data_IF_670426264412
#
_entry.id   IF_670426264412
#
_cell.length_a   1.000
_cell.length_b   1.000
_cell.length_c   1.000
_cell.angle_alpha   90.00
_cell.angle_beta   90.00
_cell.angle_gamma   90.00
#
_symmetry.space_group_name_H-M   'P 1'
#
loop_
_entity.id
_entity.type
_entity.pdbx_description
1 polymer ?
#
# COMPACT_ATOMS: atom_id res chain seq x y z
N UNK A 1 4.20 -15.08 -2.60
CA UNK A 1 4.15 -13.31 -2.37
C UNK A 1 5.32 -13.64 -3.67
N UNK A 2 5.09 -12.53 -4.35
CA UNK A 2 6.50 -11.54 -5.33
C UNK A 2 7.24 -11.24 -4.83
N UNK A 3 8.62 -12.01 -5.42
CA UNK A 3 9.52 -11.23 -5.34
C UNK A 3 10.08 -10.07 -6.41
N UNK A 4 10.72 -9.13 -5.37
CA UNK A 4 11.05 -7.85 -6.81
C UNK A 4 12.24 -7.71 -6.16
N UNK A 5 12.85 -7.15 -7.39
CA UNK A 5 14.59 -6.54 -7.11
C UNK A 5 14.48 -5.14 -7.29
N UNK A 6 14.90 -4.41 -6.38
CA UNK A 6 14.67 -2.97 -6.13
C UNK A 6 16.20 -2.42 -5.79
N UNK A 7 17.13 -1.54 -6.76
CA UNK A 7 18.23 -0.75 -6.88
C UNK A 7 18.14 0.33 -5.14
N UNK A 8 18.90 -0.02 -4.79
CA UNK A 8 19.71 0.73 -3.49
C UNK A 8 20.68 1.48 -3.33
N UNK A 9 20.23 3.02 -3.05
CA UNK A 9 21.90 3.91 -2.79
C UNK A 9 21.49 4.39 -1.48
N UNK A 10 22.68 4.32 -1.35
CA UNK A 10 23.12 4.21 0.77
C UNK A 10 24.68 5.27 -0.03
N UNK A 11 25.18 6.23 0.90
CA UNK A 11 25.73 7.53 1.16
C UNK A 11 27.17 6.53 1.32
N UNK A 12 28.26 6.95 0.51
CA UNK A 12 29.41 6.06 0.60
C UNK A 12 30.47 5.54 1.88
N UNK A 13 29.81 6.11 2.86
CA UNK A 13 30.98 5.91 3.86
C UNK A 13 29.81 4.87 5.12
N UNK A 14 28.71 4.39 4.11
CA UNK A 14 28.00 3.15 5.08
C UNK A 14 28.25 2.18 4.99
N UNK A 15 28.22 1.13 6.27
CA UNK A 15 28.28 -0.34 6.14
C UNK A 15 27.27 -0.70 6.09
N UNK A 16 26.88 -1.98 6.00
CA UNK A 16 25.80 -2.55 6.59
C UNK A 16 25.56 -2.63 8.11
N UNK A 17 26.54 -2.91 8.98
CA UNK A 17 26.24 -2.85 10.25
C UNK A 17 25.48 -1.51 10.36
N UNK A 18 25.92 -0.83 10.13
CA UNK A 18 25.76 0.94 10.44
C UNK A 18 24.02 0.91 9.85
N UNK A 19 23.86 0.98 8.87
CA UNK A 19 23.03 0.63 8.45
C UNK A 19 21.57 0.24 9.36
N UNK A 20 21.93 -1.42 9.92
CA UNK A 20 21.27 -1.77 10.33
C UNK A 20 21.18 -1.05 11.96
N UNK A 21 22.08 -0.45 12.39
CA UNK A 21 22.14 -0.02 14.02
C UNK A 21 20.96 1.31 13.60
N UNK A 22 21.26 1.86 12.70
CA UNK A 22 20.55 2.90 12.40
C UNK A 22 18.77 2.95 12.18
N UNK A 23 18.43 1.79 12.37
CA UNK A 23 17.32 1.06 12.37
C UNK A 23 16.18 1.93 13.65
N UNK A 24 16.75 1.37 14.36
CA UNK A 24 16.05 1.61 15.38
C UNK A 24 15.94 3.22 16.14
N UNK A 25 17.33 4.35 15.53
CA UNK A 25 17.63 5.67 15.59
C UNK A 25 17.04 5.99 14.52
N UNK A 26 16.20 5.81 13.79
CA UNK A 26 15.20 6.71 13.04
C UNK A 26 15.94 6.87 11.49
N UNK A 27 16.57 5.81 11.00
CA UNK A 27 17.32 5.54 9.25
C UNK A 27 16.22 5.44 8.36
N UNK A 28 15.69 5.78 7.66
CA UNK A 28 14.78 5.08 6.68
C UNK A 28 15.28 5.00 5.10
N UNK A 29 14.46 4.18 4.30
CA UNK A 29 14.46 4.05 2.78
C UNK A 29 13.22 4.52 2.45
N UNK A 30 13.39 5.47 1.39
CA UNK A 30 12.42 6.00 0.72
C UNK A 30 12.59 6.34 -0.67
N UNK A 31 11.94 5.70 -2.00
CA UNK A 31 12.10 5.88 -3.24
C UNK A 31 11.10 7.44 -3.44
N UNK A 32 10.85 7.87 -4.87
CA UNK A 32 10.23 9.16 -5.32
C UNK A 32 9.70 8.41 -6.77
N UNK A 33 8.46 9.03 -6.89
CA UNK A 33 7.78 8.77 -8.06
C UNK A 33 8.23 9.39 -8.96
N UNK A 34 7.85 9.27 -10.22
CA UNK A 34 7.73 9.84 -11.58
C UNK A 34 7.01 9.34 -12.79
N UNK A 35 6.37 10.78 -12.95
CA UNK A 35 4.81 10.33 -14.33
C UNK A 35 6.20 10.26 -15.61
N UNK A 36 5.20 8.86 -16.37
CA UNK A 36 5.86 7.61 -17.53
C UNK A 36 4.87 8.09 -18.36
N UNK A 37 4.99 9.62 -19.35
CA UNK A 37 4.37 9.76 -20.63
C UNK A 37 3.54 8.63 -21.23
N UNK A 38 1.85 8.79 -21.07
CA UNK A 38 1.43 7.48 -21.71
C UNK A 38 0.44 8.34 -22.50
N UNK A 39 0.78 8.40 -24.11
CA UNK A 39 -0.41 8.90 -24.61
C UNK A 39 -2.15 8.59 -25.02
N UNK A 40 -2.87 9.46 -25.06
CA UNK A 40 -4.62 8.42 -24.78
C UNK A 40 -4.87 7.76 -23.72
N UNK A 41 -3.96 7.49 -22.41
CA UNK A 41 -4.25 6.89 -21.23
C UNK A 41 -4.23 7.58 -20.45
N UNK A 42 -4.15 7.15 -18.87
CA UNK A 42 -3.47 7.53 -17.53
C UNK A 42 -1.64 7.56 -17.74
N UNK A 43 -1.26 8.33 -17.11
CA UNK A 43 0.21 8.11 -17.06
C UNK A 43 0.31 7.04 -16.05
N UNK A 44 1.83 6.38 -16.78
CA UNK A 44 2.42 5.08 -15.90
C UNK A 44 3.42 5.96 -15.12
N UNK A 45 3.76 5.39 -13.90
CA UNK A 45 4.49 5.99 -12.80
C UNK A 45 5.61 5.08 -12.68
N UNK A 46 6.61 5.67 -12.78
CA UNK A 46 8.20 4.94 -12.27
C UNK A 46 8.65 5.34 -10.53
N UNK A 47 9.40 4.09 -10.54
CA UNK A 47 9.93 4.53 -8.95
C UNK A 47 11.57 5.04 -9.44
N UNK A 48 12.03 5.68 -8.39
CA UNK A 48 13.29 5.71 -8.41
C UNK A 48 14.16 4.40 -7.88
N UNK A 49 15.34 4.77 -7.61
CA UNK A 49 16.21 3.46 -6.83
C UNK A 49 15.76 4.32 -5.27
N UNK A 50 15.74 2.98 -4.69
CA UNK A 50 15.59 3.62 -2.97
C UNK A 50 16.25 4.13 -2.07
N UNK A 51 16.88 5.28 -1.77
CA UNK A 51 17.53 5.93 -0.97
C UNK A 51 17.23 5.76 0.32
N UNK A 52 18.96 5.31 1.23
CA UNK A 52 18.96 5.48 2.46
C UNK A 52 18.55 7.13 3.11
N UNK A 53 18.26 7.61 4.07
CA UNK A 53 18.21 9.14 4.50
C UNK A 53 18.70 8.86 5.73
N UNK A 54 19.51 9.60 6.20
CA UNK A 54 19.42 9.38 7.77
C UNK A 54 18.63 10.18 8.43
N UNK A 55 18.00 9.95 9.94
CA UNK A 55 17.71 11.16 11.03
C UNK A 55 17.88 12.34 10.71
N UNK A 56 16.95 13.27 10.60
CA UNK A 56 17.26 14.78 10.50
C UNK A 56 17.72 15.09 9.40
N UNK A 57 18.58 14.41 8.44
CA UNK A 57 19.09 14.57 6.91
C UNK A 57 17.82 15.29 5.99
N UNK A 58 18.36 15.90 5.66
CA UNK A 58 17.56 17.13 4.44
C UNK A 58 17.94 16.24 3.32
N UNK A 59 17.16 15.80 2.50
CA UNK A 59 17.98 15.35 0.80
C UNK A 59 16.86 15.97 -0.29
N UNK A 60 17.90 16.47 -0.95
CA UNK A 60 17.02 16.91 -2.49
C UNK A 60 17.32 16.12 -3.61
N UNK A 61 17.38 14.32 -3.65
CA UNK A 61 17.15 13.86 -4.57
C UNK A 61 15.41 13.82 -5.38
N UNK A 62 14.49 14.11 -4.61
CA UNK A 62 13.45 13.95 -5.16
C UNK A 62 13.26 15.48 -6.24
N UNK A 63 14.21 16.19 -6.29
CA UNK A 63 14.28 17.51 -7.46
C UNK A 63 14.01 16.71 -8.59
N UNK A 64 15.43 16.07 -8.92
CA UNK A 64 15.51 15.48 -10.46
C UNK A 64 14.29 14.53 -11.11
N UNK A 65 13.43 13.56 -9.83
CA UNK A 65 11.90 13.26 -10.35
C UNK A 65 10.74 14.41 -10.70
N UNK A 66 10.69 15.48 -9.47
CA UNK A 66 10.01 15.92 -9.73
C UNK A 66 10.16 17.22 -11.05
N UNK A 67 11.13 17.23 -11.74
CA UNK A 67 11.66 18.00 -12.92
C UNK A 67 11.23 16.98 -13.87
N UNK A 68 11.59 15.78 -13.62
CA UNK A 68 11.23 15.03 -15.08
C UNK A 68 9.44 14.51 -15.16
N UNK A 69 8.74 14.71 -13.90
CA UNK A 69 7.55 14.74 -14.22
C UNK A 69 6.85 15.75 -14.20
N UNK A 70 7.35 16.99 -14.09
CA UNK A 70 6.84 17.88 -14.91
C UNK A 70 7.14 18.54 -16.44
N UNK A 71 7.98 17.73 -16.80
CA UNK A 71 8.65 17.39 -18.38
C UNK A 71 7.63 16.71 -19.12
N UNK A 72 7.43 15.53 -18.14
CA UNK A 72 7.13 14.54 -19.04
C UNK A 72 5.58 14.59 -18.67
N UNK A 73 4.90 14.70 -18.10
CA UNK A 73 3.58 14.72 -17.02
C UNK A 73 2.72 15.32 -18.00
N UNK A 74 2.87 16.02 -18.89
CA UNK A 74 1.66 17.17 -19.56
C UNK A 74 1.72 16.39 -20.87
N UNK A 75 3.11 15.50 -21.60
CA UNK A 75 1.89 14.50 -22.57
C UNK A 75 1.06 13.63 -22.71
N UNK A 76 0.50 13.63 -21.70
CA UNK A 76 -0.58 12.70 -21.41
C UNK A 76 -1.86 13.41 -21.46
N UNK A 77 -2.19 14.48 -22.46
CA UNK A 77 -3.69 14.97 -22.32
C UNK A 77 -4.70 14.07 -22.63
N UNK A 78 -5.72 14.67 -21.80
CA UNK A 78 -5.90 15.45 -20.64
C UNK A 78 -5.64 14.84 -19.15
N UNK A 79 -4.94 13.81 -18.99
CA UNK A 79 -4.98 13.32 -17.41
C UNK A 79 -4.04 13.77 -16.89
N UNK A 80 -2.57 14.25 -17.43
CA UNK A 80 -1.67 14.30 -17.20
C UNK A 80 -1.20 15.54 -15.60
N UNK A 81 -2.22 16.33 -16.32
CA UNK A 81 -2.03 17.68 -15.07
C UNK A 81 -3.07 17.63 -13.74
N UNK A 82 -3.82 16.26 -13.74
CA UNK A 82 -4.20 16.06 -12.24
C UNK A 82 -3.21 14.93 -12.15
N UNK A 83 -2.51 14.44 -12.61
CA UNK A 83 -1.20 13.35 -11.75
C UNK A 83 0.00 14.18 -11.19
N UNK A 84 0.33 15.44 -12.09
CA UNK A 84 1.34 15.54 -11.92
C UNK A 84 1.45 16.48 -9.91
N UNK A 85 -0.12 17.12 -9.63
CA UNK A 85 0.79 17.68 -8.02
C UNK A 85 0.65 17.10 -6.91
N UNK A 86 -0.21 15.49 -7.43
CA UNK A 86 -0.29 14.50 -6.78
C UNK A 86 0.96 13.89 -6.37
N UNK A 87 1.75 13.72 -7.34
CA UNK A 87 3.07 13.15 -7.70
C UNK A 87 4.53 13.86 -7.09
N UNK A 88 4.02 15.00 -7.14
CA UNK A 88 4.85 16.41 -6.62
C UNK A 88 5.14 16.51 -4.98
N UNK A 89 3.38 16.01 -4.71
CA UNK A 89 3.25 15.62 -2.95
C UNK A 89 3.84 15.18 -2.58
N UNK A 90 3.38 13.71 -3.12
CA UNK A 90 4.02 12.23 -2.61
C UNK A 90 5.64 12.62 -2.56
N UNK A 91 6.43 12.89 -3.14
CA UNK A 91 7.43 13.02 -3.19
C UNK A 91 8.36 14.03 -2.54
N UNK A 92 7.61 15.08 -1.74
CA UNK A 92 7.94 16.04 -0.65
C UNK A 92 8.68 15.36 0.55
N UNK A 93 8.35 14.20 0.68
CA UNK A 93 9.39 13.06 1.71
C UNK A 93 9.95 12.06 1.35
N UNK A 94 9.38 12.00 -0.23
CA UNK A 94 9.38 10.47 -0.73
C UNK A 94 8.48 9.51 -0.35
N UNK A 95 8.30 8.67 -0.81
CA UNK A 95 7.43 7.21 -0.42
C UNK A 95 8.00 6.06 0.68
N UNK A 96 8.10 6.78 2.04
CA UNK A 96 8.63 5.61 3.03
C UNK A 96 8.37 3.96 2.70
N UNK A 97 9.62 3.26 2.51
CA UNK A 97 9.20 1.56 2.04
C UNK A 97 10.24 1.24 3.92
N UNK A 98 10.66 2.17 4.86
CA UNK A 98 11.72 1.58 5.33
C UNK A 98 11.73 0.24 6.22
N UNK A 99 10.08 -0.24 6.49
CA UNK A 99 9.73 -1.60 7.00
C UNK A 99 10.64 -2.54 5.82
N UNK A 100 9.72 -2.52 4.74
CA UNK A 100 10.24 -3.33 3.35
C UNK A 100 11.45 -3.70 3.59
N UNK A 101 12.01 -2.72 3.52
CA UNK A 101 13.72 -3.19 3.17
C UNK A 101 14.10 -3.03 4.87
N UNK A 102 13.93 -3.09 5.70
CA UNK A 102 14.72 -3.64 6.68
C UNK A 102 14.13 -5.15 7.08
N UNK A 103 13.10 -5.45 6.56
CA UNK A 103 12.54 -6.76 6.76
C UNK A 103 12.96 -7.69 5.36
N UNK A 104 13.82 -7.16 5.06
CA UNK A 104 14.45 -8.18 3.58
C UNK A 104 15.59 -8.31 3.30
N UNK A 105 16.30 -6.89 3.76
CA UNK A 105 17.82 -6.41 3.22
C UNK A 105 18.78 -7.51 3.47
N UNK A 106 19.35 -8.59 3.35
CA UNK A 106 20.74 -8.53 3.27
C UNK A 106 22.27 -8.79 3.36
N UNK A 107 23.06 -8.72 3.95
CA UNK A 107 24.57 -8.27 3.40
C UNK A 107 25.15 -8.12 2.14
N UNK A 108 24.97 -9.55 1.24
CA UNK A 108 24.64 -9.76 0.05
C UNK A 108 24.54 -8.61 -0.74
N UNK A 109 22.65 -9.27 -0.55
CA UNK A 109 21.98 -7.70 -1.19
C UNK A 109 22.43 -6.58 -1.12
N UNK A 110 22.78 -5.97 0.21
CA UNK A 110 23.17 -4.62 0.14
C UNK A 110 24.74 -4.63 -0.35
N UNK A 111 25.79 -5.26 -0.26
CA UNK A 111 26.66 -5.40 -1.19
C UNK A 111 26.87 -5.14 -2.73
N UNK A 112 25.55 -5.44 -3.10
CA UNK A 112 25.28 -5.67 -4.66
C UNK A 112 24.52 -4.43 -4.77
N UNK A 113 24.43 -3.31 -3.81
CA UNK A 113 23.63 -2.14 -4.18
C UNK A 113 22.19 -2.93 -4.62
N UNK A 114 21.53 -3.78 -3.90
CA UNK A 114 20.09 -4.07 -4.19
C UNK A 114 19.36 -4.31 -2.93
N UNK A 115 17.77 -4.65 -2.85
CA UNK A 115 17.36 -5.65 -1.64
C UNK A 115 16.55 -6.05 -2.25
N UNK A 116 16.00 -7.37 -2.25
CA UNK A 116 15.52 -7.99 -2.79
C UNK A 116 14.04 -8.30 -1.66
N UNK A 117 13.01 -7.39 -2.50
CA UNK A 117 11.38 -7.55 -1.46
C UNK A 117 10.46 -8.59 -1.72
N UNK A 118 10.78 -9.36 -0.39
CA UNK A 118 10.04 -11.09 -0.39
C UNK A 118 8.93 -10.83 0.94
N UNK A 119 8.80 -10.17 1.77
CA UNK A 119 7.92 -9.67 2.68
C UNK A 119 7.45 -8.16 2.60
N UNK A 120 5.99 -7.70 2.52
CA UNK A 120 5.80 -7.03 2.15
C UNK A 120 5.54 -6.20 3.70
N UNK A 121 5.48 -5.69 4.16
CA UNK A 121 5.63 -4.96 5.65
C UNK A 121 3.76 -4.53 5.30
N UNK A 122 3.59 -3.79 4.26
CA UNK A 122 2.34 -2.74 4.22
C UNK A 122 1.77 -3.95 3.50
N UNK A 123 0.52 -4.78 4.01
CA UNK A 123 -0.49 -5.84 3.44
C UNK A 123 -1.74 -5.00 2.35
N UNK A 124 -1.78 -4.20 3.06
CA UNK A 124 -3.33 -3.63 3.10
C UNK A 124 -3.46 -1.94 3.22
N UNK A 125 -4.00 -0.97 2.51
CA UNK A 125 -4.26 -0.08 2.86
C UNK A 125 -5.72 0.51 2.89
N UNK A 126 -5.82 1.80 3.93
CA UNK A 126 -7.39 2.30 3.83
C UNK A 126 -8.07 2.18 2.34
N UNK A 127 -9.15 1.59 2.79
CA UNK A 127 -10.09 2.14 1.35
C UNK A 127 -10.60 3.11 1.14
N UNK A 128 -11.12 3.91 0.03
CA UNK A 128 -11.84 5.10 0.01
C UNK A 128 -12.56 5.39 0.35
N UNK A 129 -13.00 6.75 0.99
CA UNK A 129 -14.37 7.07 1.98
C UNK A 129 -15.41 6.93 1.47
N UNK A 130 -15.51 6.81 0.10
CA UNK A 130 -16.95 6.63 -0.70
C UNK A 130 -17.33 4.83 -0.44
N UNK A 131 -16.28 4.38 -0.73
CA UNK A 131 -16.67 2.75 -0.74
C UNK A 131 -16.61 2.36 0.88
N UNK A 132 -16.20 2.85 1.53
CA UNK A 132 -16.14 2.75 2.96
C UNK A 132 -17.60 3.22 3.56
N UNK A 133 -18.24 4.27 2.92
CA UNK A 133 -19.65 4.84 3.26
C UNK A 133 -20.16 3.63 3.10
N UNK A 134 -20.75 3.13 1.79
CA UNK A 134 -21.60 2.45 1.52
C UNK A 134 -21.30 0.78 1.91
N UNK A 135 -20.16 0.66 2.23
CA UNK A 135 -19.80 -0.52 2.77
C UNK A 135 -21.00 -0.70 4.29
N UNK A 136 -20.13 0.44 5.04
CA UNK A 136 -20.97 0.69 6.02
C UNK A 136 -22.14 0.74 6.56
N UNK A 137 -23.11 1.28 5.00
CA UNK A 137 -24.90 0.70 4.46
C UNK A 137 -25.00 -0.41 4.30
N UNK A 138 -24.56 -0.84 3.90
CA UNK A 138 -24.54 -2.23 3.75
C UNK A 138 -24.45 -3.43 4.67
N UNK A 139 -23.51 -3.05 5.52
CA UNK A 139 -23.64 -3.89 7.19
C UNK A 139 -24.78 -3.78 8.26
N UNK A 140 -24.89 -2.17 7.99
CA UNK A 140 -26.12 -1.85 9.11
C UNK A 140 -27.06 -2.26 8.70
N UNK A 141 -27.54 -2.38 6.84
CA UNK A 141 -28.84 -3.32 6.27
C UNK A 141 -29.14 -4.23 7.19
N UNK A 142 -27.71 -5.02 6.58
CA UNK A 142 -27.91 -6.60 7.26
C UNK A 142 -27.80 -6.81 8.42
N UNK A 143 -27.76 -6.03 9.66
CA UNK A 143 -28.27 -6.06 10.91
C UNK A 143 -29.43 -6.23 11.44
N UNK A 144 -29.96 -4.84 10.47
CA UNK A 144 -31.50 -4.37 10.96
C UNK A 144 -32.53 -5.43 10.42
N UNK A 145 -31.70 -6.68 9.40
CA UNK A 145 -33.18 -7.50 8.80
C UNK A 145 -32.98 -8.79 8.91
N UNK A 146 -31.61 -8.92 9.49
CA UNK A 146 -30.81 -10.53 9.74
C UNK A 146 -30.41 -10.96 11.14
N UNK A 147 -29.31 -10.58 11.16
CA UNK A 147 -28.19 -10.99 12.89
C UNK A 147 -27.29 -10.21 12.76
N UNK A 148 -27.23 -9.47 14.05
CA UNK A 148 -26.13 -8.86 14.33
C UNK A 148 -24.83 -9.72 14.32
N UNK A 149 -23.38 -8.93 13.88
CA UNK A 149 -21.84 -9.06 13.98
C UNK A 149 -21.36 -9.75 15.45
N UNK A 150 -20.80 -10.58 15.85
CA UNK A 150 -20.60 -10.72 17.06
C UNK A 150 -19.53 -9.57 17.86
N UNK A 151 -18.46 -9.13 16.64
CA UNK A 151 -17.61 -8.19 16.33
C UNK A 151 -17.57 -7.18 15.36
N UNK A 152 -17.58 -6.13 15.82
CA UNK A 152 -17.15 -5.44 14.17
C UNK A 152 -16.26 -5.28 13.15
N UNK A 153 -16.62 -5.78 12.05
CA UNK A 153 -15.59 -6.03 11.08
C UNK A 153 -14.62 -5.34 10.56
N UNK A 154 -13.48 -6.06 10.24
CA UNK A 154 -12.34 -4.97 9.42
C UNK A 154 -12.18 -4.88 8.07
N UNK A 155 -11.96 -3.73 7.02
CA UNK A 155 -12.22 -3.60 6.46
C UNK A 155 -10.67 -2.77 5.43
N UNK A 156 -9.88 -3.04 4.54
CA UNK A 156 -8.72 -3.13 3.73
C UNK A 156 -8.94 -3.21 2.16
N UNK A 157 -7.96 -2.42 1.56
CA UNK A 157 -7.52 -3.03 0.15
C UNK A 157 -6.59 -3.90 0.01
N UNK A 158 -6.31 -5.15 -0.28
CA UNK A 158 -5.43 -5.67 -0.15
C UNK A 158 -4.55 -5.70 -1.81
N UNK A 159 -2.94 -4.80 -1.32
CA UNK A 159 -2.18 -4.49 -2.28
C UNK A 159 -0.95 -5.38 -3.20
N UNK A 160 -0.94 -6.40 -2.12
CA UNK A 160 -0.38 -7.86 -2.81
C UNK A 160 -0.90 -8.39 -4.08
N UNK A 161 -1.27 -7.92 -5.02
CA UNK A 161 -1.97 -8.85 -5.66
C UNK A 161 -2.01 -7.78 -7.05
N UNK A 162 -2.19 -8.69 -8.11
CA UNK A 162 -2.13 -8.13 -9.72
C UNK A 162 -3.32 -6.89 -9.62
N UNK A 163 -4.66 -6.97 -9.18
CA UNK A 163 -5.57 -6.10 -9.32
C UNK A 163 -5.55 -6.10 -7.65
N UNK A 164 -6.18 -4.98 -6.74
CA UNK A 164 -5.90 -4.70 -5.28
C UNK A 164 -7.59 -5.11 -5.46
N UNK A 165 -7.53 -6.36 -4.08
CA UNK A 165 -8.73 -6.80 -3.57
C UNK A 165 -9.49 -6.03 -2.77
N UNK A 166 -10.91 -5.54 -2.50
CA UNK A 166 -11.17 -5.36 -0.98
C UNK A 166 -11.29 -6.22 -0.26
N UNK A 167 -10.27 -6.55 0.82
CA UNK A 167 -10.94 -7.64 1.62
C UNK A 167 -11.30 -7.31 3.00
N UNK A 168 -12.52 -7.92 3.62
CA UNK A 168 -13.44 -7.70 4.90
C UNK A 168 -12.83 -9.30 5.68
N UNK A 169 -12.06 -8.60 6.80
CA UNK A 169 -12.39 -9.64 8.05
C UNK A 169 -13.47 -9.62 9.10
N UNK A 170 -13.70 -11.04 8.74
CA UNK A 170 -14.76 -11.34 10.27
C UNK A 170 -14.38 -12.19 11.05
N UNK A 171 -15.17 -12.50 12.01
CA UNK A 171 -14.67 -13.55 13.13
C UNK A 171 -15.11 -14.81 12.90
N UNK A 172 -14.88 -16.08 13.24
CA UNK A 172 -15.08 -17.74 12.86
C UNK A 172 -16.53 -17.52 13.00
N UNK A 173 -17.59 -17.06 14.31
CA UNK A 173 -18.77 -16.64 14.48
C UNK A 173 -19.54 -16.17 13.38
N UNK A 174 -19.29 -15.48 12.67
CA UNK A 174 -19.61 -14.46 11.45
C UNK A 174 -19.37 -14.97 9.97
N UNK A 175 -18.60 -15.96 9.70
CA UNK A 175 -18.14 -16.26 8.52
C UNK A 175 -18.94 -17.28 8.00
N UNK A 176 -20.19 -17.82 8.99
CA UNK A 176 -21.24 -18.16 7.86
C UNK A 176 -22.23 -17.36 7.54
N UNK A 177 -21.64 -16.20 7.63
CA UNK A 177 -22.92 -14.53 7.13
C UNK A 177 -22.07 -14.39 5.70
N UNK A 178 -21.34 -15.28 5.13
CA UNK A 178 -20.18 -14.42 4.07
C UNK A 178 -20.97 -14.41 2.58
N UNK A 179 -21.61 -15.49 2.64
CA UNK A 179 -22.37 -15.91 1.03
C UNK A 179 -23.90 -14.95 0.81
N UNK A 180 -24.47 -14.80 2.11
CA UNK A 180 -25.33 -13.78 2.03
C UNK A 180 -25.05 -12.27 1.89
N UNK A 181 -24.13 -12.06 2.60
CA UNK A 181 -23.18 -10.47 3.10
C UNK A 181 -22.68 -10.43 1.61
N UNK A 182 -22.24 -11.19 1.18
CA UNK A 182 -21.39 -11.01 -0.52
C UNK A 182 -22.43 -10.78 -1.43
N UNK A 183 -23.72 -11.26 -1.39
CA UNK A 183 -25.38 -10.79 -2.12
C UNK A 183 -25.46 -9.92 -1.88
N UNK A 184 -25.54 -9.13 -0.93
CA UNK A 184 -25.82 -8.00 -0.45
C UNK A 184 -25.10 -6.63 -0.84
N UNK A 185 -23.34 -7.03 -0.62
CA UNK A 185 -22.55 -5.64 -1.19
C UNK A 185 -22.73 -5.57 -2.75
N UNK A 186 -22.90 -7.14 -3.64
CA UNK A 186 -23.16 -6.46 -4.99
C UNK A 186 -24.11 -5.93 -5.47
N UNK A 187 -25.28 -5.59 -4.73
CA UNK A 187 -26.15 -4.78 -4.84
C UNK A 187 -25.72 -3.52 -5.06
N UNK A 188 -24.95 -2.96 -4.21
CA UNK A 188 -23.93 -1.63 -3.71
C UNK A 188 -23.22 -1.29 -5.18
N UNK A 189 -22.29 -2.39 -5.07
CA UNK A 189 -20.96 -2.32 -5.82
C UNK A 189 -21.18 -2.71 -7.40
N UNK A 190 -20.54 -2.00 -7.98
CA UNK A 190 -19.90 -2.92 -9.73
C UNK A 190 -19.25 -4.23 -9.46
N UNK A 191 -19.99 -5.49 -10.29
CA UNK A 191 -19.64 -6.71 -10.26
C UNK A 191 -18.08 -6.45 -10.55
N UNK A 192 -17.34 -5.57 -11.57
CA UNK A 192 -15.67 -5.88 -11.42
C UNK A 192 -15.01 -5.54 -10.27
N UNK A 193 -15.67 -5.22 -9.20
CA UNK A 193 -14.83 -5.06 -7.82
C UNK A 193 -14.86 -6.26 -7.11
N UNK A 194 -13.81 -6.64 -6.89
CA UNK A 194 -13.13 -8.23 -6.28
C UNK A 194 -13.46 -7.45 -4.62
N UNK A 195 -14.26 -8.57 -3.87
CA UNK A 195 -14.79 -8.70 -2.14
C UNK A 195 -13.52 -10.34 -2.09
N UNK A 196 -12.47 -10.39 -0.93
CA UNK A 196 -12.31 -10.99 -0.40
C UNK A 196 -12.40 -11.33 0.93
N UNK A 197 -13.32 -12.47 1.83
CA UNK A 197 -13.27 -12.54 2.96
C UNK A 197 -12.70 -13.59 3.31
N UNK A 198 -11.86 -12.94 4.84
CA UNK A 198 -11.15 -13.72 5.32
C UNK A 198 -11.50 -13.80 7.30
N UNK A 199 -10.89 -14.91 7.82
CA UNK A 199 -11.37 -15.33 9.04
C UNK A 199 -10.10 -14.59 9.81
N UNK A 200 -10.50 -13.39 10.77
CA UNK A 200 -9.97 -12.92 11.84
C UNK A 200 -9.11 -13.85 12.72
N UNK A 201 -9.81 -14.92 12.83
CA UNK A 201 -9.28 -16.07 14.37
C UNK A 201 -8.42 -16.78 13.56
N UNK A 202 -8.33 -17.20 12.11
CA UNK A 202 -6.86 -18.01 11.58
C UNK A 202 -5.95 -17.34 11.90
N UNK A 203 -4.81 -18.23 12.24
CA UNK A 203 -3.36 -17.83 12.85
C UNK A 203 -2.00 -17.31 11.60
N UNK A 204 -2.86 -16.39 10.92
CA UNK A 204 -2.18 -16.40 9.54
C UNK A 204 -1.33 -14.95 9.68
N UNK A 205 -0.61 -15.11 8.40
CA UNK A 205 0.54 -13.29 8.44
C UNK A 205 -0.97 -12.04 8.01
N UNK A 206 -1.43 -12.67 7.05
CA UNK A 206 -2.79 -12.06 6.08
C UNK A 206 -3.54 -11.80 7.34
N UNK A 207 -4.09 -12.67 8.01
CA UNK A 207 -5.13 -12.15 9.10
C UNK A 207 -4.68 -10.99 10.05
N UNK A 208 -3.40 -11.17 10.81
CA UNK A 208 -2.44 -10.45 11.62
C UNK A 208 -2.35 -8.92 11.04
N UNK A 209 -1.90 -8.92 9.63
CA UNK A 209 -1.98 -7.50 8.95
C UNK A 209 -3.03 -6.89 8.84
N UNK A 210 -4.08 -7.48 8.27
CA UNK A 210 -5.27 -7.10 8.38
C UNK A 210 -5.86 -6.42 9.51
N UNK A 211 -6.15 -7.31 11.01
CA UNK A 211 -6.33 -6.53 12.41
C UNK A 211 -5.36 -5.15 12.57
N UNK A 212 -3.95 -4.97 11.91
CA UNK A 212 -3.46 -3.84 12.59
C UNK A 212 -3.43 -3.41 11.54
N UNK A 213 -3.91 -3.04 10.24
CA UNK A 213 -3.48 -2.21 8.96
C UNK A 213 -5.08 -1.78 8.59
N UNK A 214 -5.96 -2.76 8.74
CA UNK A 214 -7.94 -2.08 8.34
C UNK A 214 -7.87 -1.30 8.90
N UNK A 215 -9.48 -1.00 9.05
CA UNK A 215 -10.29 -0.28 9.40
C UNK A 215 -11.89 -0.87 9.85
N UNK A 216 -11.92 -0.58 11.24
CA UNK A 216 -13.57 -1.23 11.13
C UNK A 216 -14.36 -0.87 10.73
N UNK A 217 -15.16 -1.49 10.30
CA UNK A 217 -16.80 -1.07 10.01
C UNK A 217 -17.62 -0.41 11.23
N UNK A 218 -18.03 0.73 11.45
CA UNK A 218 -18.73 1.26 12.27
C UNK A 218 -20.33 0.37 11.80
N UNK A 219 -20.72 -0.50 12.78
CA UNK A 219 -21.73 -0.96 12.67
C UNK A 219 -22.91 0.22 13.50
#
# INVERSE_FOLDING_TARGET
MRETIHKIKVPENETFESIIQQKDSGGKFVFYEYLIPRPLIAPGRGASKIFFIKKGEKTKHHIKYNIITLLWGWWGLPFGLLYIPKTIRNNKTGIDVTEDVYNNITKEDFNQGQVIIKNIATAFIPIDKSSLKELTKCFKKYEKYKKAFTTAPITAIYIDTYDPIITIGLFEDDMIKVDELKKEIYKYFFANIQFKFINLDDDTELSAKLKKQGESIQL
#
